data_IF_542353403494
#
_entry.id   IF_542353403494
#
_cell.length_a   1.000
_cell.length_b   1.000
_cell.length_c   1.000
_cell.angle_alpha   90.00
_cell.angle_beta   90.00
_cell.angle_gamma   90.00
#
_symmetry.space_group_name_H-M   'P 1'
#
loop_
_entity.id
_entity.type
_entity.pdbx_description
1 polymer ?
#
# COMPACT_ATOMS: atom_id res chain seq x y z
N UNK A 1 -12.27 6.51 -0.62
CA UNK A 1 -12.91 5.18 0.32
C UNK A 1 -13.52 4.52 -0.93
N UNK A 2 -13.43 3.04 -0.94
CA UNK A 2 -14.14 2.22 -1.99
C UNK A 2 -15.62 2.32 -1.95
N UNK A 3 -16.41 2.57 -3.23
CA UNK A 3 -17.47 2.66 -2.94
C UNK A 3 -18.35 1.60 -2.99
N UNK A 4 -18.84 1.41 -1.85
CA UNK A 4 -19.60 -0.16 -1.47
C UNK A 4 -20.91 -0.55 -2.26
N UNK A 5 -20.85 0.51 -3.16
CA UNK A 5 -22.34 0.38 -4.19
C UNK A 5 -22.08 -0.81 -5.19
N UNK A 6 -20.46 -0.60 -5.49
CA UNK A 6 -19.53 -1.58 -6.67
C UNK A 6 -19.26 -2.76 -5.75
N UNK A 7 -19.29 -3.09 -4.80
CA UNK A 7 -19.18 -4.25 -4.60
C UNK A 7 -19.42 -5.70 -4.44
N UNK A 8 -19.60 -6.72 -4.74
CA UNK A 8 -20.26 -7.71 -4.35
C UNK A 8 -19.91 -8.28 -2.96
N UNK A 9 -21.57 -8.43 -2.12
CA UNK A 9 -21.26 -8.68 -0.56
C UNK A 9 -20.77 -10.26 -0.48
N UNK A 10 -19.74 -10.63 -1.39
CA UNK A 10 -19.28 -12.31 -1.10
C UNK A 10 -18.31 -12.52 -0.46
N UNK A 11 -17.22 -13.41 0.34
CA UNK A 11 -15.79 -13.65 0.34
C UNK A 11 -15.63 -14.91 -0.51
N UNK A 12 -14.62 -14.30 -0.99
CA UNK A 12 -13.95 -15.18 -1.96
C UNK A 12 -12.78 -15.80 -1.47
N UNK A 13 -12.53 -17.27 -2.19
CA UNK A 13 -11.13 -17.28 -1.83
C UNK A 13 -10.42 -17.12 -3.10
N UNK A 14 -9.11 -17.75 -2.84
CA UNK A 14 -8.37 -18.06 -4.17
C UNK A 14 -8.75 -18.14 -5.33
N UNK A 15 -9.39 -19.82 -4.82
CA UNK A 15 -9.94 -20.68 -6.17
C UNK A 15 -11.06 -20.12 -6.84
N UNK A 16 -11.30 -18.92 -6.62
CA UNK A 16 -12.43 -18.24 -7.01
C UNK A 16 -12.51 -18.25 -8.64
N UNK A 17 -13.36 -18.55 -9.43
CA UNK A 17 -13.32 -18.22 -10.81
C UNK A 17 -14.02 -17.13 -11.65
N UNK A 18 -13.50 -16.40 -12.35
CA UNK A 18 -13.60 -15.31 -13.05
C UNK A 18 -13.16 -15.12 -14.30
N UNK A 19 -14.44 -14.38 -15.15
CA UNK A 19 -14.10 -14.24 -16.50
C UNK A 19 -13.19 -12.88 -16.37
N UNK A 20 -12.10 -12.31 -16.98
CA UNK A 20 -11.58 -10.87 -17.12
C UNK A 20 -10.64 -10.58 -18.31
N UNK A 21 -10.78 -9.57 -19.04
CA UNK A 21 -9.55 -9.14 -19.73
C UNK A 21 -9.98 -7.36 -19.43
N UNK A 22 -8.53 -7.15 -19.55
CA UNK A 22 -8.73 -5.19 -19.45
C UNK A 22 -7.54 -4.95 -21.02
N UNK A 23 -7.86 -4.65 -21.72
CA UNK A 23 -7.09 -4.15 -23.01
C UNK A 23 -7.02 -2.84 -23.74
N UNK A 24 -6.10 -2.70 -24.42
CA UNK A 24 -6.39 -1.41 -25.45
C UNK A 24 -7.95 -1.18 -26.24
N UNK A 25 -8.12 -2.12 -26.78
CA UNK A 25 -8.82 -1.81 -27.41
C UNK A 25 -10.60 -2.12 -26.82
N UNK A 26 -10.81 -2.56 -25.64
CA UNK A 26 -12.15 -2.61 -25.18
C UNK A 26 -12.53 -0.86 -24.87
N UNK A 27 -13.71 -1.10 -25.30
CA UNK A 27 -14.67 0.12 -25.26
C UNK A 27 -14.77 0.97 -23.92
N UNK A 28 -14.12 0.22 -22.53
CA UNK A 28 -13.98 0.80 -21.57
C UNK A 28 -12.46 1.36 -21.38
N UNK A 29 -11.53 1.14 -22.27
CA UNK A 29 -10.00 1.20 -21.83
C UNK A 29 -10.22 2.70 -21.33
N UNK A 30 -9.37 2.85 -19.84
CA UNK A 30 -9.13 3.88 -19.47
C UNK A 30 -10.31 4.32 -18.26
N UNK A 31 -11.56 3.93 -18.27
CA UNK A 31 -12.53 4.48 -17.80
C UNK A 31 -12.53 4.42 -16.57
N UNK A 32 -11.74 3.97 -16.04
CA UNK A 32 -11.38 3.46 -14.48
C UNK A 32 -10.47 4.40 -13.79
N UNK A 33 -9.54 4.77 -14.50
CA UNK A 33 -8.25 5.91 -14.21
C UNK A 33 -8.94 7.05 -13.69
N UNK A 34 -10.21 7.12 -13.73
CA UNK A 34 -11.26 8.87 -13.42
C UNK A 34 -11.70 8.92 -12.34
N UNK A 35 -11.69 10.02 -11.56
CA UNK A 35 -12.53 10.15 -9.63
C UNK A 35 -12.60 9.13 -8.78
N UNK A 36 -11.45 7.91 -9.11
CA UNK A 36 -11.15 7.01 -7.99
C UNK A 36 -10.45 7.84 -6.81
N UNK A 37 -10.56 7.07 -5.51
CA UNK A 37 -9.31 7.41 -4.31
C UNK A 37 -8.32 6.37 -4.67
N UNK A 38 -7.27 6.45 -4.60
CA UNK A 38 -5.88 5.28 -4.55
C UNK A 38 -5.03 5.75 -3.19
N UNK A 39 -5.38 5.02 -2.44
CA UNK A 39 -4.24 4.96 -0.87
C UNK A 39 -3.29 4.16 -1.40
N UNK A 40 -1.98 5.40 -0.91
CA UNK A 40 -0.56 4.76 -1.61
C UNK A 40 0.09 4.31 -0.24
N UNK A 41 0.82 3.22 -0.73
CA UNK A 41 1.36 1.74 0.09
C UNK A 41 2.84 2.23 0.31
N UNK A 42 3.68 2.06 1.40
CA UNK A 42 5.07 2.26 1.42
C UNK A 42 5.64 1.52 -0.13
N UNK A 43 5.27 0.77 -0.46
CA UNK A 43 5.90 0.21 -1.69
C UNK A 43 5.37 0.61 -2.96
N UNK A 44 4.18 1.27 -2.69
CA UNK A 44 3.73 1.78 -4.16
C UNK A 44 4.73 3.06 -4.36
N UNK A 45 5.30 3.60 -2.78
CA UNK A 45 5.53 4.89 -3.00
C UNK A 45 7.13 4.65 -3.60
N UNK A 46 7.87 3.89 -3.38
CA UNK A 46 9.03 3.00 -3.48
C UNK A 46 9.09 3.24 -5.11
N UNK A 47 8.24 2.35 -5.80
CA UNK A 47 8.05 1.87 -6.98
C UNK A 47 8.00 3.04 -8.20
N UNK A 48 6.94 4.14 -7.51
CA UNK A 48 6.24 5.01 -8.38
C UNK A 48 7.54 6.25 -8.45
N UNK A 49 8.34 6.48 -7.51
CA UNK A 49 9.26 7.86 -7.39
C UNK A 49 10.69 6.97 -8.38
N UNK A 50 10.82 5.46 -8.13
CA UNK A 50 12.13 5.29 -8.72
C UNK A 50 11.70 5.04 -10.13
N UNK A 51 10.15 4.75 -10.76
CA UNK A 51 9.65 4.85 -11.84
C UNK A 51 10.30 5.83 -12.51
N UNK A 52 9.73 7.20 -11.47
CA UNK A 52 9.68 8.77 -12.72
C UNK A 52 11.31 8.95 -12.03
N UNK A 53 12.23 8.78 -11.52
CA UNK A 53 13.18 9.06 -11.10
C UNK A 53 13.49 10.20 -10.56
N UNK A 54 12.51 10.41 -9.37
CA UNK A 54 12.43 11.21 -8.37
C UNK A 54 12.39 11.37 -6.97
N UNK A 55 13.14 12.16 -5.85
CA UNK A 55 12.51 11.35 -4.56
C UNK A 55 11.78 10.92 -4.23
N UNK A 56 11.67 10.73 -2.65
CA UNK A 56 9.99 10.42 -2.10
C UNK A 56 9.63 11.90 -1.63
N UNK A 57 11.05 12.62 -1.36
CA UNK A 57 9.65 14.47 -0.85
C UNK A 57 9.40 14.77 -2.10
N UNK A 58 10.01 14.98 -3.29
CA UNK A 58 9.39 15.82 -4.68
C UNK A 58 8.35 14.61 -4.82
N UNK A 59 8.12 13.73 -5.01
CA UNK A 59 7.11 12.60 -5.20
C UNK A 59 6.13 12.51 -4.59
N UNK A 60 6.11 12.98 -2.97
CA UNK A 60 5.22 13.05 -2.23
C UNK A 60 4.29 14.53 -2.25
N UNK A 61 5.13 15.52 -2.55
CA UNK A 61 4.87 16.82 -2.81
C UNK A 61 3.98 16.85 -4.06
N UNK A 62 4.52 16.78 -4.47
CA UNK A 62 3.87 16.98 -6.75
C UNK A 62 2.63 15.85 -6.47
N UNK A 63 2.94 14.80 -6.21
CA UNK A 63 1.75 13.77 -6.61
C UNK A 63 0.66 12.83 -5.27
N UNK A 64 1.16 13.30 -4.04
CA UNK A 64 0.11 12.83 -2.99
C UNK A 64 -0.39 14.02 -2.05
N UNK A 65 -1.48 13.54 -1.70
CA UNK A 65 -2.39 14.41 -0.54
C UNK A 65 -2.59 13.70 0.68
N UNK A 66 -2.51 14.25 1.97
CA UNK A 66 -2.74 13.46 3.42
C UNK A 66 -4.29 13.38 4.03
N UNK A 67 -4.53 12.02 4.38
CA UNK A 67 -5.99 12.30 4.84
C UNK A 67 -5.27 11.60 6.25
N UNK A 68 -5.81 12.41 6.84
CA UNK A 68 -5.73 11.21 8.52
C UNK A 68 -6.78 10.77 8.89
N UNK A 69 -6.65 9.75 9.19
CA UNK A 69 -7.81 8.82 9.64
C UNK A 69 -8.69 9.30 10.85
N UNK A 70 -9.58 9.63 11.06
CA UNK A 70 -10.44 10.18 12.31
C UNK A 70 -10.58 8.90 13.55
N UNK A 71 -10.32 7.75 13.18
CA UNK A 71 -10.78 7.07 14.32
C UNK A 71 -8.79 6.64 14.71
N UNK A 72 -7.70 6.78 13.99
CA UNK A 72 -6.65 5.96 14.44
C UNK A 72 -5.29 7.38 14.17
N UNK A 73 -6.19 8.30 13.54
CA UNK A 73 -5.08 9.01 13.51
C UNK A 73 -4.22 8.84 12.51
N UNK A 74 -3.80 8.38 12.13
CA UNK A 74 -2.54 7.66 11.12
C UNK A 74 -2.63 9.11 9.80
N UNK A 75 -1.71 9.57 9.15
CA UNK A 75 -1.40 10.40 8.04
C UNK A 75 -1.28 9.16 6.98
N UNK A 76 -2.58 9.01 6.10
CA UNK A 76 -2.51 7.99 4.58
C UNK A 76 -2.30 8.79 3.76
N UNK A 77 -1.55 8.19 2.55
CA UNK A 77 -1.20 9.41 1.47
C UNK A 77 -1.86 8.80 0.53
N UNK A 78 -2.91 9.18 -0.31
CA UNK A 78 -3.56 8.96 -1.48
C UNK A 78 -3.13 10.18 -2.37
N UNK A 79 -3.09 9.07 -3.94
CA UNK A 79 -2.66 9.79 -5.22
C UNK A 79 -3.60 11.14 -5.31
N UNK A 80 -2.86 12.04 -6.13
CA UNK A 80 -3.71 13.38 -6.32
C UNK A 80 -4.12 13.33 -8.00
N UNK A 81 -5.28 13.09 -8.36
CA UNK A 81 -6.00 12.92 -9.33
C UNK A 81 -5.54 14.58 -9.96
N UNK A 82 -5.80 14.63 -11.52
CA UNK A 82 -5.70 15.74 -12.01
C UNK A 82 -6.83 17.08 -11.67
N UNK A 83 -7.05 18.54 -12.03
CA UNK A 83 -7.98 19.31 -11.20
C UNK A 83 -8.62 19.13 -12.68
N UNK A 84 -9.09 18.34 -13.38
CA UNK A 84 -9.99 18.52 -14.40
C UNK A 84 -11.58 17.87 -14.09
N UNK A 85 -12.75 18.07 -14.72
CA UNK A 85 -13.71 18.05 -15.00
C UNK A 85 -14.05 16.19 -14.36
N UNK A 86 -13.11 15.34 -14.61
CA UNK A 86 -13.13 14.00 -14.73
C UNK A 86 -12.54 13.47 -13.55
N UNK A 87 -11.76 14.51 -12.96
CA UNK A 87 -10.44 13.63 -12.09
C UNK A 87 -9.55 12.93 -12.25
N UNK A 88 -9.29 12.78 -13.86
CA UNK A 88 -8.40 11.78 -14.39
C UNK A 88 -7.01 11.75 -13.60
N UNK A 89 -6.76 10.53 -12.99
CA UNK A 89 -4.90 10.05 -13.06
C UNK A 89 -4.19 10.72 -13.62
N UNK A 90 -2.73 11.06 -12.75
CA UNK A 90 -1.96 11.99 -13.10
C UNK A 90 -1.26 11.28 -14.64
N UNK A 91 -1.20 9.76 -14.14
CA UNK A 91 -0.41 8.77 -14.84
C UNK A 91 -1.51 8.40 -16.49
N UNK A 92 -2.83 8.56 -16.52
CA UNK A 92 -3.45 8.31 -17.49
C UNK A 92 -2.67 8.86 -18.49
N UNK A 93 -3.07 8.32 -19.81
CA UNK A 93 -2.68 8.91 -21.18
C UNK A 93 -3.60 8.11 -22.06
N UNK A 94 -3.73 8.40 -23.40
CA UNK A 94 -4.52 7.91 -24.42
C UNK A 94 -3.94 6.50 -24.62
N UNK A 95 -2.84 6.65 -24.29
CA UNK A 95 -1.97 4.89 -24.85
C UNK A 95 -2.34 4.07 -23.68
N UNK A 96 -2.63 4.42 -22.39
CA UNK A 96 -2.72 3.62 -20.89
C UNK A 96 -2.25 4.44 -19.88
N UNK A 97 -1.63 3.63 -18.81
CA UNK A 97 -0.90 3.99 -18.26
C UNK A 97 0.22 4.34 -18.32
N UNK A 98 1.31 5.47 -18.28
CA UNK A 98 2.58 5.21 -18.33
C UNK A 98 3.67 4.82 -17.38
N UNK A 99 3.15 4.20 -15.90
CA UNK A 99 3.51 3.54 -15.28
C UNK A 99 2.75 2.19 -15.01
N UNK A 100 2.66 1.60 -16.11
CA UNK A 100 1.86 0.40 -15.78
C UNK A 100 2.15 -0.61 -15.25
N UNK A 101 3.49 -0.68 -15.35
CA UNK A 101 4.67 -1.91 -14.24
C UNK A 101 4.54 -1.90 -13.25
N UNK A 102 4.67 -0.50 -12.70
CA UNK A 102 4.97 0.38 -11.64
C UNK A 102 3.66 0.91 -10.60
N UNK A 103 2.60 0.93 -11.41
CA UNK A 103 1.34 1.03 -10.69
C UNK A 103 1.13 0.76 -9.09
N UNK A 104 0.40 1.44 -8.71
CA UNK A 104 0.06 0.80 -6.73
C UNK A 104 -1.14 -0.29 -6.94
N UNK A 105 -0.64 -0.90 -6.04
CA UNK A 105 -0.77 -1.98 -5.55
C UNK A 105 -2.73 -2.32 -6.03
N UNK A 106 -3.47 -1.14 -4.89
CA UNK A 106 -5.36 -0.82 -5.69
C UNK A 106 -5.55 -0.92 -7.06
N UNK A 107 -4.68 -0.77 -7.93
CA UNK A 107 -4.42 -0.69 -9.40
C UNK A 107 -4.15 -2.28 -10.14
N UNK A 108 -3.44 -2.62 -9.50
CA UNK A 108 -3.04 -4.25 -9.89
C UNK A 108 -3.91 -5.09 -9.42
N UNK A 109 -4.80 -4.82 -8.13
CA UNK A 109 -5.89 -5.71 -7.63
C UNK A 109 -7.16 -5.44 -8.33
N UNK A 110 -7.28 -4.42 -8.85
CA UNK A 110 -9.05 -4.33 -10.26
C UNK A 110 -8.72 -5.32 -10.86
N UNK A 111 -9.81 -6.41 -11.25
CA UNK A 111 -10.95 -5.87 -10.21
C UNK A 111 -11.44 -6.90 -9.28
N UNK A 112 -9.99 -7.05 -8.62
CA UNK A 112 -10.51 -8.24 -7.19
C UNK A 112 -9.91 -7.00 -6.60
N UNK A 113 -10.63 -7.34 -5.26
CA UNK A 113 -10.26 -6.26 -4.03
C UNK A 113 -9.77 -7.42 -3.24
N UNK A 114 -9.11 -6.89 -1.81
CA UNK A 114 -8.68 -8.02 -0.63
C UNK A 114 -9.16 -6.81 0.42
N UNK A 115 -9.73 -7.79 1.40
CA UNK A 115 -10.30 -7.44 2.42
C UNK A 115 -9.56 -8.65 3.71
N UNK A 116 -8.86 -7.94 4.28
CA UNK A 116 -8.32 -8.76 5.61
C UNK A 116 -8.72 -7.96 7.18
N UNK A 117 -9.42 -9.02 7.91
CA UNK A 117 -10.31 -9.24 8.99
C UNK A 117 -9.39 -10.03 10.11
N UNK A 118 -9.26 -9.36 11.26
CA UNK A 118 -8.70 -9.85 12.32
C UNK A 118 -9.73 -10.80 13.34
N UNK A 119 -9.33 -12.01 13.30
CA UNK A 119 -10.21 -12.90 14.59
C UNK A 119 -9.48 -13.42 15.20
N UNK A 120 -10.41 -13.97 16.30
CA UNK A 120 -9.45 -14.79 17.11
C UNK A 120 -9.55 -16.09 16.79
N UNK A 121 -8.74 -16.85 16.40
CA UNK A 121 -8.61 -18.26 16.58
C UNK A 121 -9.45 -19.27 17.08
N UNK A 122 -10.35 -20.05 16.74
CA UNK A 122 -11.40 -20.91 18.25
C UNK A 122 -10.15 -21.89 18.40
N UNK A 123 -8.95 -22.24 18.15
CA UNK A 123 -8.49 -23.35 18.62
C UNK A 123 -7.06 -23.22 19.35
N UNK A 124 -6.36 -21.98 19.11
CA UNK A 124 -5.21 -21.66 19.42
C UNK A 124 -5.34 -20.60 20.20
N UNK A 125 -6.45 -19.66 20.00
CA UNK A 125 -6.80 -18.91 20.91
C UNK A 125 -5.66 -17.44 20.58
N UNK A 126 -5.32 -17.60 19.67
CA UNK A 126 -4.18 -16.79 18.60
C UNK A 126 -5.05 -15.45 18.35
N UNK A 127 -4.72 -14.53 17.58
CA UNK A 127 -4.97 -13.88 16.86
C UNK A 127 -4.94 -14.09 15.35
N UNK A 128 -5.86 -14.34 14.38
CA UNK A 128 -5.58 -14.79 12.91
C UNK A 128 -5.80 -13.66 12.12
N UNK A 129 -4.86 -13.54 11.34
CA UNK A 129 -6.03 -12.79 9.89
C UNK A 129 -6.13 -13.61 9.03
N UNK A 130 -7.49 -13.09 8.62
CA UNK A 130 -8.47 -13.90 7.63
C UNK A 130 -8.51 -12.99 6.05
N UNK A 131 -7.97 -13.33 5.30
CA UNK A 131 -8.40 -12.19 4.43
C UNK A 131 -9.04 -13.26 3.21
N UNK A 132 -10.22 -12.06 2.57
CA UNK A 132 -10.73 -12.75 1.61
C UNK A 132 -10.82 -11.56 0.74
N UNK A 133 -11.64 -12.28 -0.56
CA UNK A 133 -11.84 -11.54 -1.97
C UNK A 133 -13.17 -10.75 -2.34
N UNK A 134 -13.17 -9.87 -2.95
CA UNK A 134 -14.23 -10.05 -3.34
C UNK A 134 -14.34 -8.99 -4.70
N UNK A 135 -15.09 -9.12 -5.99
CA UNK A 135 -15.26 -8.21 -7.32
C UNK A 135 -15.69 -7.01 -6.79
N UNK A 136 -15.09 -5.76 -7.52
CA UNK A 136 -15.23 -4.61 -7.81
C UNK A 136 -15.84 -4.47 -8.96
N UNK A 137 -17.49 -4.61 -9.72
CA UNK A 137 -17.79 -4.44 -10.58
C UNK A 137 -18.56 -3.12 -10.93
N UNK A 138 -18.16 -2.26 -11.57
CA UNK A 138 -18.36 -0.64 -11.88
C UNK A 138 -18.86 -1.05 -13.02
N UNK A 139 -19.55 0.09 -13.38
CA UNK A 139 -21.20 0.03 -14.47
C UNK A 139 -20.47 0.05 -16.11
N UNK A 140 -19.31 1.40 -15.82
CA UNK A 140 -18.93 1.25 -16.91
C UNK A 140 -17.21 0.22 -17.66
N UNK A 141 -17.28 -0.78 -16.43
CA UNK A 141 -16.23 -1.73 -16.83
C UNK A 141 -16.60 -3.11 -17.46
N UNK A 142 -16.27 -2.94 -18.74
CA UNK A 142 -16.47 -4.04 -19.71
C UNK A 142 -15.51 -5.17 -19.39
N UNK A 143 -14.49 -5.21 -18.99
CA UNK A 143 -13.53 -6.56 -18.56
C UNK A 143 -14.31 -7.43 -18.54
N UNK A 144 -15.49 -7.66 -17.78
CA UNK A 144 -15.84 -8.77 -17.30
C UNK A 144 -16.76 -9.55 -18.47
N UNK A 145 -17.12 -9.11 -19.33
CA UNK A 145 -17.57 -9.36 -20.36
C UNK A 145 -16.60 -10.26 -21.75
N UNK A 146 -15.38 -10.20 -21.10
CA UNK A 146 -14.52 -11.15 -22.01
C UNK A 146 -14.03 -12.18 -21.57
N UNK A 147 -13.76 -12.85 -22.76
CA UNK A 147 -13.79 -14.83 -22.57
C UNK A 147 -12.12 -15.27 -21.46
N UNK A 148 -11.60 -14.31 -21.32
CA UNK A 148 -10.58 -14.80 -20.60
C UNK A 148 -11.07 -15.49 -19.23
N UNK A 149 -9.99 -16.48 -18.43
CA UNK A 149 -10.38 -17.07 -17.42
C UNK A 149 -9.39 -16.99 -16.33
N UNK A 150 -9.62 -16.67 -15.26
CA UNK A 150 -8.37 -16.79 -14.29
C UNK A 150 -9.04 -17.26 -13.21
N UNK A 151 -8.30 -17.80 -11.99
CA UNK A 151 -8.40 -18.10 -10.53
C UNK A 151 -8.29 -16.69 -9.99
N UNK A 152 -8.38 -15.85 -8.57
CA UNK A 152 -8.11 -15.35 -8.27
C UNK A 152 -6.31 -15.31 -7.57
N UNK A 153 -6.10 -16.49 -7.56
CA UNK A 153 -4.92 -16.82 -7.20
C UNK A 153 -3.76 -16.10 -8.91
N UNK A 154 -4.22 -17.21 -9.89
CA UNK A 154 -3.45 -16.79 -10.95
C UNK A 154 -3.86 -15.17 -11.33
N UNK A 155 -4.70 -14.47 -11.21
CA UNK A 155 -4.62 -13.45 -11.48
C UNK A 155 -3.86 -12.27 -10.30
N UNK A 156 -3.55 -12.89 -9.08
CA UNK A 156 -3.15 -12.04 -8.06
C UNK A 156 -1.30 -12.17 -8.82
N UNK A 157 -1.34 -13.50 -9.30
CA UNK A 157 0.03 -14.07 -9.71
C UNK A 157 0.72 -12.87 -11.17
N UNK A 158 -0.66 -12.95 -11.67
CA UNK A 158 0.07 -12.52 -13.30
C UNK A 158 -0.23 -10.64 -13.03
N UNK A 159 -0.96 -10.12 -11.97
CA UNK A 159 -0.76 -8.80 -11.80
C UNK A 159 0.46 -8.36 -11.05
N UNK A 160 1.33 -9.40 -10.58
CA UNK A 160 2.46 -8.89 -9.71
C UNK A 160 1.97 -8.33 -8.44
N UNK A 161 0.70 -8.77 -7.86
CA UNK A 161 0.23 -7.81 -6.23
C UNK A 161 0.83 -8.82 -5.28
N UNK A 162 0.87 -10.35 -5.18
CA UNK A 162 1.76 -10.74 -3.80
C UNK A 162 3.23 -10.10 -3.53
N UNK A 163 3.76 -9.60 -4.69
CA UNK A 163 4.80 -8.74 -4.07
C UNK A 163 4.95 -7.53 -3.51
N UNK A 164 3.71 -6.94 -3.69
CA UNK A 164 3.41 -5.99 -3.58
C UNK A 164 2.88 -6.12 -1.48
N UNK A 165 2.13 -7.35 -1.28
CA UNK A 165 1.36 -7.82 -0.24
C UNK A 165 2.76 -8.22 0.96
N UNK A 166 3.59 -8.81 0.16
CA UNK A 166 4.88 -9.24 0.92
C UNK A 166 5.66 -8.09 1.54
N UNK A 167 5.73 -7.28 0.72
CA UNK A 167 6.33 -5.83 1.12
C UNK A 167 5.55 -5.22 1.95
N UNK A 168 4.58 -4.86 1.84
CA UNK A 168 3.93 -4.54 3.14
C UNK A 168 3.07 -4.77 4.07
N UNK A 169 3.71 -6.30 4.09
CA UNK A 169 3.01 -6.87 5.51
C UNK A 169 3.70 -6.14 6.51
N UNK A 170 4.89 -5.56 6.66
CA UNK A 170 5.24 -5.05 8.03
C UNK A 170 4.91 -3.40 7.78
N UNK A 171 3.99 -2.73 7.29
CA UNK A 171 3.41 -1.52 7.51
C UNK A 171 1.92 -2.08 7.14
N UNK A 172 1.11 -3.41 7.17
CA UNK A 172 -0.06 -3.96 7.48
C UNK A 172 -0.45 -3.98 8.80
N UNK A 173 1.05 -4.57 9.67
CA UNK A 173 0.98 -5.02 10.95
C UNK A 173 0.64 -3.64 11.63
N UNK A 174 1.54 -2.47 11.29
CA UNK A 174 1.13 -1.42 12.49
C UNK A 174 -0.21 -0.99 12.46
N UNK A 175 -0.83 -0.95 11.25
CA UNK A 175 -2.38 -0.44 10.68
C UNK A 175 -3.32 -1.36 11.85
N UNK A 176 -3.12 -2.85 12.12
CA UNK A 176 -4.12 -3.77 11.91
C UNK A 176 -4.37 -3.57 13.55
N UNK A 177 -3.98 -3.23 14.45
CA UNK A 177 -3.57 -3.44 15.88
C UNK A 177 -5.37 -3.61 16.31
N UNK A 178 -5.81 -4.47 17.13
CA UNK A 178 -6.73 -4.26 18.04
C UNK A 178 -6.21 -4.34 19.48
N UNK A 179 -7.53 -3.48 20.05
CA UNK A 179 -7.27 -3.00 21.28
C UNK A 179 -6.11 -2.32 21.80
N UNK A 180 -6.50 -0.98 21.95
CA UNK A 180 -6.27 -0.04 22.96
C UNK A 180 -7.32 0.80 23.27
N UNK A 181 -7.67 1.50 24.02
CA UNK A 181 -8.89 2.51 24.29
C UNK A 181 -8.15 3.97 24.32
N UNK A 182 -8.29 4.88 23.16
CA UNK A 182 -7.27 5.62 23.50
C UNK A 182 -6.03 6.23 22.84
N UNK A 183 -6.10 5.55 21.69
CA UNK A 183 -4.28 6.36 21.13
C UNK A 183 -4.83 6.65 19.50
N UNK A 184 -5.55 7.58 19.72
CA UNK A 184 -4.97 8.47 18.82
C UNK A 184 -3.68 9.21 18.41
N UNK A 185 -3.11 8.85 17.01
CA UNK A 185 -1.58 9.19 16.77
C UNK A 185 -1.15 10.52 17.37
N UNK A 186 -0.51 10.75 18.45
CA UNK A 186 0.08 12.50 18.73
C UNK A 186 0.37 12.95 17.24
N UNK A 187 0.74 14.55 17.08
CA UNK A 187 1.03 15.05 15.71
C UNK A 187 2.93 14.68 15.90
N UNK A 188 3.28 14.01 17.22
CA UNK A 188 4.78 13.71 17.14
C UNK A 188 5.25 12.00 16.27
N UNK A 189 4.34 11.07 17.04
CA UNK A 189 4.10 9.74 16.18
C UNK A 189 3.64 9.91 14.74
N UNK A 190 2.65 10.72 14.73
CA UNK A 190 2.33 10.76 13.03
C UNK A 190 3.32 11.44 11.86
N UNK A 191 4.48 12.33 12.70
CA UNK A 191 5.03 12.78 11.81
C UNK A 191 6.09 11.86 11.73
N UNK A 192 6.56 10.91 12.66
CA UNK A 192 7.66 9.80 12.72
C UNK A 192 6.92 8.70 11.75
N UNK A 193 5.93 8.20 12.08
CA UNK A 193 5.25 7.81 11.31
C UNK A 193 5.01 7.59 9.39
N UNK A 194 4.77 8.76 9.12
CA UNK A 194 4.94 9.78 7.85
C UNK A 194 6.32 9.69 7.43
N UNK A 195 7.31 10.04 8.03
CA UNK A 195 8.85 9.79 7.98
C UNK A 195 8.89 8.37 7.44
N UNK A 196 9.16 7.90 8.57
CA UNK A 196 9.61 6.15 8.72
C UNK A 196 8.64 5.20 7.36
N UNK A 197 7.18 5.61 7.12
CA UNK A 197 6.51 4.54 6.04
C UNK A 197 6.45 5.05 5.25
N UNK A 198 6.76 6.39 4.24
CA UNK A 198 6.56 7.19 3.15
C UNK A 198 7.79 8.14 2.59
N UNK A 199 8.50 8.89 4.00
CA UNK A 199 9.55 9.77 3.26
C UNK A 199 10.90 9.40 3.37
N UNK A 200 10.90 8.10 2.55
CA UNK A 200 12.29 6.95 2.42
C UNK A 200 13.43 7.66 2.30
N UNK A 201 13.82 8.51 1.03
CA UNK A 201 15.07 9.62 1.58
C UNK A 201 14.98 10.51 2.51
N UNK A 202 14.26 11.19 3.18
CA UNK A 202 14.43 11.52 4.49
C UNK A 202 14.61 10.88 5.27
N UNK A 203 14.30 9.48 5.44
CA UNK A 203 14.40 8.72 6.57
C UNK A 203 15.32 8.24 6.38
N UNK A 204 16.20 7.89 5.41
CA UNK A 204 17.76 7.31 4.42
C UNK A 204 18.61 8.31 5.67
N UNK A 205 18.35 9.37 5.66
CA UNK A 205 19.03 10.34 6.06
C UNK A 205 19.05 10.68 7.80
N UNK A 206 17.99 10.13 8.11
CA UNK A 206 17.50 10.56 9.49
C UNK A 206 18.35 9.37 10.21
N UNK A 207 18.97 7.94 9.13
CA UNK A 207 19.38 7.07 9.79
C UNK A 207 20.60 7.29 9.99
N UNK A 208 21.04 7.55 8.34
CA UNK A 208 22.65 7.86 8.42
C UNK A 208 23.18 9.11 8.79
N UNK A 209 22.41 10.15 8.86
CA UNK A 209 23.17 11.45 9.45
C UNK A 209 23.07 12.25 10.63
N UNK A 210 21.90 11.41 11.84
CA UNK A 210 21.45 11.78 12.97
C UNK A 210 21.85 10.88 13.94
N UNK A 211 21.93 10.96 14.80
CA UNK A 211 22.16 10.20 16.32
C UNK A 211 21.50 8.81 16.22
N UNK A 212 20.64 8.60 15.14
CA UNK A 212 19.84 7.12 15.02
C UNK A 212 20.82 6.05 15.28
N UNK A 213 21.80 5.61 14.37
CA UNK A 213 23.36 4.65 14.94
C UNK A 213 24.01 5.10 16.01
N UNK A 214 23.85 6.13 16.68
CA UNK A 214 24.52 6.54 18.17
C UNK A 214 23.13 5.64 18.93
N UNK A 215 21.92 5.69 19.04
CA UNK A 215 21.00 5.45 20.28
C UNK A 215 20.27 4.10 19.71
N UNK A 216 20.71 3.71 18.33
CA UNK A 216 20.20 1.75 18.04
C UNK A 216 21.08 1.22 18.04
N UNK A 217 20.74 -0.45 18.46
CA UNK A 217 21.87 -1.37 17.72
C UNK A 217 21.48 -1.91 16.47
N UNK A 218 21.99 -1.48 15.70
CA UNK A 218 21.76 -2.09 14.12
C UNK A 218 23.37 -2.59 14.03
N UNK A 219 23.01 -4.17 13.84
CA UNK A 219 24.48 -4.97 13.09
C UNK A 219 24.73 -4.44 11.71
N UNK A 220 25.97 -4.70 11.46
CA UNK A 220 27.21 -4.18 9.91
C UNK A 220 26.51 -4.82 9.12
N UNK A 221 26.18 -5.95 9.11
CA UNK A 221 25.04 -6.80 7.92
C UNK A 221 24.07 -6.18 7.40
N UNK A 222 22.70 -5.79 8.88
CA UNK A 222 21.96 -4.95 8.21
C UNK A 222 22.06 -3.41 7.94
N UNK A 223 22.70 -2.92 8.02
CA UNK A 223 23.48 -1.48 7.91
C UNK A 223 23.83 -1.51 6.50
N UNK A 224 24.62 -2.39 5.71
CA UNK A 224 25.60 -2.86 4.77
C UNK A 224 24.03 -2.88 3.75
N UNK A 225 23.05 -3.43 3.75
CA UNK A 225 21.30 -3.97 3.34
C UNK A 225 20.69 -2.53 3.20
N UNK A 226 20.75 -1.73 4.23
CA UNK A 226 19.83 -0.12 4.05
C UNK A 226 20.91 0.32 3.38
N UNK A 227 22.06 0.16 3.56
CA UNK A 227 22.83 1.28 2.10
C UNK A 227 22.81 1.09 1.00
N UNK A 228 22.25 0.22 0.49
CA UNK A 228 22.47 -0.59 -1.03
C UNK A 228 21.54 -0.65 -1.59
N UNK A 229 19.87 -0.62 -0.88
CA UNK A 229 18.58 -1.31 -0.60
C UNK A 229 17.90 -0.55 -0.12
N UNK A 230 16.72 0.05 -1.25
CA UNK A 230 15.99 1.08 -0.30
C UNK A 230 14.58 0.00 0.44
N UNK A 231 14.21 -1.01 -0.34
CA UNK A 231 13.26 -1.90 0.02
C UNK A 231 13.90 -2.60 1.66
N UNK A 232 15.07 -2.80 1.76
CA UNK A 232 15.80 -3.26 3.22
C UNK A 232 14.99 -1.77 4.03
N UNK A 233 15.40 -0.94 3.64
CA UNK A 233 15.39 0.67 4.27
C UNK A 233 14.33 0.90 4.28
N UNK A 234 12.88 0.58 3.60
CA UNK A 234 11.45 0.96 3.93
C UNK A 234 11.22 -0.30 5.23
N UNK A 235 11.95 -1.04 5.24
CA UNK A 235 11.40 -2.74 6.10
C UNK A 235 11.83 -2.19 7.75
N UNK A 236 13.36 -1.39 7.23
CA UNK A 236 13.30 -0.96 8.37
C UNK A 236 12.71 0.34 9.12
N UNK A 237 12.18 1.00 8.04
CA UNK A 237 11.48 2.14 8.76
C UNK A 237 10.18 1.89 9.41
N UNK A 238 9.57 0.17 9.09
CA UNK A 238 8.55 -0.40 9.73
C UNK A 238 8.70 -0.87 10.99
N UNK A 239 9.86 -1.35 11.66
CA UNK A 239 10.41 -1.86 12.43
C UNK A 239 10.71 -0.81 13.29
N UNK A 240 11.38 0.43 12.71
CA UNK A 240 11.46 1.36 13.56
C UNK A 240 9.76 2.79 14.28
N UNK A 241 9.12 2.25 13.16
CA UNK A 241 7.72 2.12 13.43
C UNK A 241 6.52 1.70 14.33
N UNK A 242 7.13 0.21 14.52
CA UNK A 242 6.34 -0.85 15.16
C UNK A 242 7.42 -0.42 16.74
N UNK A 243 8.41 -0.23 17.04
CA UNK A 243 9.13 0.22 18.64
C UNK A 243 8.84 1.28 18.64
N UNK A 244 8.68 2.77 18.11
CA UNK A 244 8.16 4.01 18.42
C UNK A 244 6.57 3.92 18.95
N UNK A 245 5.87 2.97 18.58
CA UNK A 245 4.62 2.64 18.90
C UNK A 245 4.05 1.89 19.73
N UNK A 246 5.54 1.54 20.22
CA UNK A 246 5.18 0.12 21.22
C UNK A 246 4.36 -1.17 20.92
N UNK A 247 4.38 -1.34 19.59
CA UNK A 247 4.23 -2.93 19.32
C UNK A 247 4.91 -3.92 19.64
N UNK A 248 6.10 -3.93 19.30
CA UNK A 248 7.36 -5.00 18.89
C UNK A 248 8.44 -4.54 19.32
N UNK A 249 9.22 -4.62 20.31
CA UNK A 249 10.88 -4.49 20.73
C UNK A 249 11.25 -5.18 19.09
N UNK A 250 11.33 -4.36 17.60
CA UNK A 250 11.81 -4.52 17.09
C UNK A 250 13.40 -3.65 16.76
N UNK A 251 13.55 -2.91 17.56
CA UNK A 251 15.35 -2.23 17.69
C UNK A 251 15.54 -2.06 18.99
N UNK A 252 16.58 -2.26 18.99
CA UNK A 252 17.10 -2.38 20.91
C UNK A 252 18.19 -0.83 21.02
N UNK A 253 17.72 -0.28 21.95
CA UNK A 253 18.75 0.38 22.10
C UNK A 253 20.75 0.32 22.86
N UNK A 254 21.45 1.40 22.11
CA UNK A 254 22.63 0.67 22.43
C UNK A 254 22.86 1.09 23.93
N UNK A 255 23.87 0.16 25.39
CA UNK A 255 23.82 0.40 25.92
C UNK A 255 24.69 1.52 26.73
#
# INVERSE_FOLDING_TARGET
MLNMKNVEPVRLSLDAKFKFRCHKGIACFTKCCNNIDILLTPYDILRMKNKLGISSEEFLIAYTYIHIDEKTSHPFLYLKMNDNAERSCRFVTAEGCSIYNDRPANCRYYPVGQASLKKMDEKSNAPITEEFYFFVKEEHCLGFKEDAEWTIKNWRDDQGVDIYDDMNRGWKEILFRRNLPGNVLDEKKQKAFYLACYDLDRFRRFVFESKFLENFDVDEQRLEKIRNDETELMKLGFDYTKYLLMIEETLKLKS
#
